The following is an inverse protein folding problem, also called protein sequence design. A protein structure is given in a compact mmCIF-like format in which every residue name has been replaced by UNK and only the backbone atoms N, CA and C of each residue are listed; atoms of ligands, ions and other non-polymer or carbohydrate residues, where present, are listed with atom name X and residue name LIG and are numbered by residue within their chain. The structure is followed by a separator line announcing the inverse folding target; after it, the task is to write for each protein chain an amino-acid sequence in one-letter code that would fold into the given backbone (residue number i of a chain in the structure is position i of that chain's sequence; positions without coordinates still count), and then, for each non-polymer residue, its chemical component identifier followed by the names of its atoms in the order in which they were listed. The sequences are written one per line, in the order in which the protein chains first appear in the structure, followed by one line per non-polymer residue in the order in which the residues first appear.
data_IF_732386029765
#
_entry.id   IF_732386029765
#
_cell.length_a   1.000
_cell.length_b   1.000
_cell.length_c   1.000
_cell.angle_alpha   90.00
_cell.angle_beta   90.00
_cell.angle_gamma   90.00
#
_symmetry.space_group_name_H-M   'P 1'
#
loop_
_entity.id
_entity.type
_entity.pdbx_description
1 polymer ?
#
# COMPACT_ATOMS: atom_id res chain seq x y z
N UNK A 1 16.12 21.37 -28.71
CA UNK A 1 15.67 19.75 -28.23
C UNK A 1 16.94 18.58 -28.86
N UNK A 2 17.39 17.64 -28.46
CA UNK A 2 18.67 16.92 -29.21
C UNK A 2 17.32 16.04 -29.41
N UNK A 3 17.25 15.49 -31.16
CA UNK A 3 16.84 14.51 -31.66
C UNK A 3 17.42 13.48 -31.69
N UNK A 4 17.96 13.21 -30.89
CA UNK A 4 18.82 11.43 -31.09
C UNK A 4 18.35 10.60 -30.10
N UNK A 5 18.14 9.35 -30.82
CA UNK A 5 17.96 8.41 -30.26
C UNK A 5 18.23 8.48 -28.61
N UNK A 6 17.08 8.21 -27.60
CA UNK A 6 17.52 7.90 -26.35
C UNK A 6 18.16 6.81 -25.68
N UNK A 7 19.22 6.46 -25.19
CA UNK A 7 19.90 5.65 -24.09
C UNK A 7 18.95 5.31 -23.29
N UNK A 8 18.48 3.79 -22.19
CA UNK A 8 18.43 3.66 -21.33
C UNK A 8 19.91 3.50 -20.20
N UNK A 9 20.12 4.54 -19.53
CA UNK A 9 21.41 5.13 -18.32
C UNK A 9 20.79 4.31 -16.79
N UNK A 10 19.59 3.58 -16.66
CA UNK A 10 19.13 3.25 -15.46
C UNK A 10 17.89 2.65 -15.31
N UNK A 11 17.56 1.52 -14.01
CA UNK A 11 16.82 1.05 -13.98
C UNK A 11 16.02 1.14 -12.56
N UNK A 12 15.41 1.62 -12.32
CA UNK A 12 14.36 1.38 -11.15
C UNK A 12 13.70 0.40 -10.47
N UNK A 13 13.93 -0.67 -9.59
CA UNK A 13 13.25 -2.03 -9.24
C UNK A 13 12.30 -1.28 -8.35
N UNK A 14 11.24 -1.27 -8.47
CA UNK A 14 10.17 -1.70 -7.45
C UNK A 14 9.12 -2.52 -6.76
N UNK A 15 9.40 -3.39 -5.92
CA UNK A 15 8.59 -4.64 -5.35
C UNK A 15 7.52 -4.14 -4.52
N UNK A 16 6.19 -4.52 -4.87
CA UNK A 16 4.94 -4.39 -4.14
C UNK A 16 4.17 -5.55 -4.28
N UNK A 17 3.46 -6.31 -2.73
CA UNK A 17 2.78 -7.21 -2.75
C UNK A 17 1.23 -6.66 -3.06
N UNK A 18 0.78 -7.76 -4.18
CA UNK A 18 -0.63 -7.86 -4.46
C UNK A 18 -1.28 -9.27 -3.85
N UNK A 19 -2.01 -8.73 -2.91
CA UNK A 19 -3.08 -9.76 -2.50
C UNK A 19 -4.36 -9.59 -3.40
N UNK A 20 -4.33 -10.93 -4.26
CA UNK A 20 -5.27 -11.93 -5.04
C UNK A 20 -5.98 -12.56 -3.93
N UNK A 21 -7.21 -13.11 -4.05
CA UNK A 21 -7.82 -14.18 -2.80
C UNK A 21 -7.10 -15.78 -2.70
N UNK A 22 -6.86 -15.77 -1.77
CA UNK A 22 -6.01 -16.90 -1.61
C UNK A 22 -4.78 -16.95 -2.08
N UNK A 23 -4.09 -15.94 -3.01
CA UNK A 23 -2.70 -16.12 -3.20
C UNK A 23 -1.87 -14.39 -2.98
N UNK A 24 -0.51 -14.86 -2.44
CA UNK A 24 0.19 -12.94 -2.35
C UNK A 24 1.20 -13.40 -3.07
N UNK A 25 1.11 -12.13 -4.40
CA UNK A 25 2.26 -12.00 -5.28
C UNK A 25 3.35 -11.32 -5.04
N UNK A 26 4.54 -10.88 -5.45
CA UNK A 26 5.11 -9.85 -5.73
C UNK A 26 5.11 -9.20 -6.75
N UNK A 27 4.33 -7.96 -7.11
CA UNK A 27 4.82 -7.62 -8.48
C UNK A 27 5.55 -6.82 -8.60
N UNK A 28 6.62 -6.74 -9.50
CA UNK A 28 7.56 -6.12 -9.74
C UNK A 28 7.34 -4.58 -10.90
N UNK A 29 7.49 -3.45 -10.39
CA UNK A 29 7.25 -2.29 -11.35
C UNK A 29 8.64 -1.88 -11.41
N UNK A 30 8.89 -2.04 -12.98
CA UNK A 30 10.58 -1.72 -13.26
C UNK A 30 10.27 -0.16 -14.55
N UNK A 31 10.84 0.99 -13.82
CA UNK A 31 10.66 1.97 -14.74
C UNK A 31 12.48 2.41 -15.09
N UNK A 32 12.11 2.94 -16.34
CA UNK A 32 13.18 3.09 -17.58
C UNK A 32 13.48 4.74 -17.19
N UNK A 33 14.94 4.87 -17.01
CA UNK A 33 15.42 6.44 -17.18
C UNK A 33 16.34 6.33 -18.38
N UNK A 34 15.86 7.33 -19.03
CA UNK A 34 16.68 7.24 -20.66
C UNK A 34 17.21 8.77 -20.37
N UNK A 35 18.43 8.91 -21.32
CA UNK A 35 19.01 10.21 -21.60
C UNK A 35 19.87 10.26 -22.76
N UNK A 36 20.28 11.55 -23.13
CA UNK A 36 20.66 11.64 -24.92
C UNK A 36 22.40 10.90 -24.31
N UNK A 37 23.17 10.44 -25.39
CA UNK A 37 24.11 9.93 -24.94
C UNK A 37 24.97 10.98 -25.89
N UNK A 38 24.56 12.18 -26.74
CA UNK A 38 25.57 12.75 -27.62
C UNK A 38 26.15 14.54 -26.65
N UNK A 39 24.94 14.10 -25.70
CA UNK A 39 24.79 15.69 -24.74
C UNK A 39 25.41 15.08 -23.31
N UNK A 40 25.79 13.66 -23.18
CA UNK A 40 26.74 13.00 -22.27
C UNK A 40 28.27 13.57 -22.38
N UNK A 41 28.38 13.15 -23.74
CA UNK A 41 30.06 13.31 -24.25
C UNK A 41 30.01 14.96 -24.30
N UNK A 42 29.04 15.78 -25.03
CA UNK A 42 29.60 17.04 -25.05
C UNK A 42 29.52 17.62 -23.55
N UNK A 43 28.97 17.41 -22.76
CA UNK A 43 29.22 18.14 -21.12
C UNK A 43 28.33 18.98 -21.01
N UNK A 44 27.05 19.42 -21.86
CA UNK A 44 25.65 19.46 -21.43
C UNK A 44 25.02 19.30 -21.04
N UNK A 45 24.34 19.72 -19.68
CA UNK A 45 23.51 19.02 -18.86
C UNK A 45 21.95 18.70 -19.40
N UNK A 46 22.38 17.39 -19.71
CA UNK A 46 21.88 15.89 -20.12
C UNK A 46 20.20 16.31 -19.43
N UNK A 47 19.17 16.32 -20.08
CA UNK A 47 18.15 16.06 -19.32
C UNK A 47 17.63 14.59 -19.46
N UNK A 48 17.76 14.06 -17.96
CA UNK A 48 17.31 13.07 -17.18
C UNK A 48 15.75 12.86 -17.24
N UNK A 49 14.91 12.42 -18.44
CA UNK A 49 13.76 11.80 -18.26
C UNK A 49 13.51 10.76 -17.85
N UNK A 50 13.00 10.77 -16.17
CA UNK A 50 12.70 9.69 -15.67
C UNK A 50 10.91 9.35 -16.48
N UNK A 51 10.23 7.81 -16.17
CA UNK A 51 9.29 7.92 -16.85
C UNK A 51 8.44 7.96 -15.50
N UNK A 52 6.97 8.12 -16.19
CA UNK A 52 5.96 8.64 -14.64
C UNK A 52 5.70 7.35 -13.73
N UNK A 53 5.42 8.03 -12.67
CA UNK A 53 5.22 6.87 -11.69
C UNK A 53 4.26 7.14 -11.01
N UNK A 54 3.48 6.20 -10.58
CA UNK A 54 2.79 6.18 -9.66
C UNK A 54 2.91 6.04 -8.40
N UNK A 55 2.73 7.24 -7.13
CA UNK A 55 3.01 7.38 -5.98
C UNK A 55 2.97 6.14 -4.86
N UNK A 56 3.63 5.53 -4.56
CA UNK A 56 3.39 4.73 -3.14
C UNK A 56 2.58 4.99 -2.36
N UNK A 57 1.23 4.24 -2.10
CA UNK A 57 0.57 4.53 -0.56
C UNK A 57 1.45 4.74 0.52
N UNK A 58 2.49 4.25 0.91
CA UNK A 58 3.58 4.18 1.91
C UNK A 58 4.90 4.40 1.47
N UNK A 59 5.83 5.03 1.53
CA UNK A 59 6.85 4.84 1.08
C UNK A 59 7.58 3.97 1.73
N UNK A 60 9.15 3.57 1.15
CA UNK A 60 9.94 2.49 1.55
C UNK A 60 9.24 0.89 1.64
N UNK A 61 7.38 0.88 2.09
CA UNK A 61 7.12 0.36 2.43
C UNK A 61 6.70 -0.92 0.97
N UNK A 62 6.22 -2.65 0.99
CA UNK A 62 5.95 -3.40 -0.07
C UNK A 62 4.48 -3.21 0.09
N UNK A 63 4.00 -2.13 0.78
CA UNK A 63 2.33 -2.45 0.96
C UNK A 63 1.41 -1.82 -0.12
N UNK A 64 0.82 -2.62 -1.01
CA UNK A 64 0.14 -2.22 -2.07
C UNK A 64 -1.85 -1.58 -1.47
N UNK A 65 -2.19 -0.87 -2.03
CA UNK A 65 -3.48 -0.56 -1.45
C UNK A 65 -4.34 -1.84 -1.45
N UNK A 66 -4.33 -2.41 -1.85
CA UNK A 66 -5.11 -4.06 -2.22
C UNK A 66 -4.78 -4.64 -1.21
N UNK A 67 -2.96 -5.02 -0.89
CA UNK A 67 -3.00 -5.63 0.50
C UNK A 67 -3.03 -4.85 2.07
N UNK A 68 -3.38 -3.58 2.10
CA UNK A 68 -3.63 -2.64 3.14
C UNK A 68 -5.35 -3.08 3.35
N UNK A 69 -6.30 -2.87 2.33
CA UNK A 69 -7.44 -3.23 2.08
C UNK A 69 -8.25 -4.12 2.62
N UNK A 70 -7.31 -5.35 2.52
CA UNK A 70 -7.75 -6.88 3.07
C UNK A 70 -7.73 -7.03 4.44
N UNK A 71 -5.94 -6.25 4.85
CA UNK A 71 -5.97 -6.37 5.94
C UNK A 71 -6.73 -5.29 6.99
N UNK A 72 -7.35 -4.42 6.58
CA UNK A 72 -8.31 -3.78 7.09
C UNK A 72 -9.52 -4.19 7.36
N UNK A 73 -9.94 -5.19 6.18
CA UNK A 73 -11.15 -5.45 6.25
C UNK A 73 -11.07 -6.77 7.20
N UNK A 74 -9.70 -7.71 7.65
CA UNK A 74 -9.46 -8.99 8.36
C UNK A 74 -9.70 -8.41 9.99
N UNK A 75 -8.88 -7.31 9.78
CA UNK A 75 -8.48 -6.84 11.38
C UNK A 75 -10.16 -6.03 12.33
N UNK A 76 -10.65 -5.30 11.33
CA UNK A 76 -11.47 -4.46 11.89
C UNK A 76 -13.15 -4.69 11.43
N UNK A 77 -13.35 -5.88 10.87
CA UNK A 77 -14.94 -6.49 9.49
C UNK A 77 -15.15 -6.92 10.35
N UNK A 78 -13.90 -8.33 10.78
CA UNK A 78 -14.08 -9.79 11.03
C UNK A 78 -13.77 -9.99 12.31
N UNK A 79 -12.37 -9.27 12.51
CA UNK A 79 -11.93 -9.67 14.04
C UNK A 79 -12.69 -8.65 15.21
N UNK A 80 -12.65 -7.33 15.11
CA UNK A 80 -13.42 -6.60 16.16
C UNK A 80 -14.88 -6.55 16.24
N UNK A 81 -15.57 -7.08 15.07
CA UNK A 81 -16.84 -7.21 15.05
C UNK A 81 -17.10 -8.23 15.97
N UNK A 82 -16.05 -9.22 15.76
CA UNK A 82 -16.37 -11.06 16.70
C UNK A 82 -16.53 -10.44 17.78
N UNK A 83 -14.97 -9.52 18.26
CA UNK A 83 -14.64 -9.32 19.59
C UNK A 83 -15.49 -8.14 20.56
N UNK A 84 -16.68 -6.99 19.59
CA UNK A 84 -17.16 -6.15 20.33
C UNK A 84 -18.44 -7.68 20.85
N UNK A 85 -19.07 -8.49 19.97
CA UNK A 85 -20.11 -8.99 20.21
C UNK A 85 -20.14 -10.32 21.25
N UNK A 86 -18.75 -10.64 21.50
CA UNK A 86 -18.09 -11.16 22.76
C UNK A 86 -18.53 -10.43 23.83
N UNK A 87 -18.06 -9.48 23.97
CA UNK A 87 -18.28 -8.26 25.06
C UNK A 87 -19.23 -8.20 25.30
N UNK A 88 -20.54 -7.59 24.27
CA UNK A 88 -21.91 -7.70 25.01
C UNK A 88 -22.64 -8.69 25.56
N UNK A 89 -22.27 -9.93 25.11
CA UNK A 89 -22.94 -11.35 25.22
C UNK A 89 -22.35 -11.37 26.45
N UNK A 90 -20.83 -10.96 26.97
CA UNK A 90 -20.68 -11.31 28.58
C UNK A 90 -21.02 -10.13 29.33
N UNK A 91 -22.00 -9.02 28.99
CA UNK A 91 -22.30 -8.28 29.79
C UNK A 91 -23.20 -8.80 30.70
N UNK A 92 -22.96 -9.32 32.19
CA UNK A 92 -23.96 -9.59 32.85
C UNK A 92 -25.16 -8.50 32.82
N UNK A 93 -26.31 -8.89 32.46
CA UNK A 93 -27.22 -8.11 32.30
C UNK A 93 -27.49 -7.23 33.93
N UNK A 94 -27.34 -6.36 34.34
CA UNK A 94 -27.05 -5.87 35.51
C UNK A 94 -28.29 -6.33 35.76
N UNK A 95 -28.95 -7.06 36.92
CA UNK A 95 -30.11 -7.10 37.47
C UNK A 95 -30.96 -6.19 37.37
N UNK A 96 -32.17 -5.91 36.13
CA UNK A 96 -33.03 -5.15 36.95
C UNK A 96 -33.64 -5.48 38.18
N UNK A 97 -33.20 -5.64 39.10
CA UNK A 97 -33.64 -5.51 40.49
C UNK A 97 -33.78 -4.27 41.45
N UNK A 98 -34.16 -3.19 40.80
CA UNK A 98 -34.69 -2.09 41.21
C UNK A 98 -36.28 -2.52 41.79
N UNK A 99 -36.33 -2.90 42.69
CA UNK A 99 -37.81 -3.63 43.43
C UNK A 99 -37.79 -4.65 44.51
N UNK A 100 -37.19 -4.12 45.24
CA UNK A 100 -37.36 -4.29 47.01
C UNK A 100 -36.88 -3.90 47.95
N UNK A 101 -36.69 -2.54 48.07
CA UNK A 101 -36.11 -2.08 49.64
C UNK A 101 -37.72 -2.04 50.08
N UNK A 102 -38.34 -2.65 50.95
CA UNK A 102 -39.43 -2.86 51.44
C UNK A 102 -39.18 -2.66 52.88
N UNK A 103 -40.01 -1.39 53.55
CA UNK A 103 -39.44 -1.04 55.20
C UNK A 103 -39.34 -1.86 56.49
#
# INVERSE_FOLDING_TARGET
MCGTAKMEIGRDVRRTLVMIPAQVMIRENIYFTYACPKCKEEGTETPIRKAERLPALIPGSYASAEAVAHIMVQKFVMYASSNFRRRYAQQPTTRMFLGNRRW
#
